data_IF_813054974064
#
_entry.id   IF_813054974064
#
_cell.length_a   1.000
_cell.length_b   1.000
_cell.length_c   1.000
_cell.angle_alpha   90.00
_cell.angle_beta   90.00
_cell.angle_gamma   90.00
#
_symmetry.space_group_name_H-M   'P 1'
#
loop_
_entity.id
_entity.type
_entity.pdbx_description
1 polymer ?
#
# COMPACT_ATOMS: atom_id res chain seq x y z
N UNK A 1 16.10 -2.68 -8.57
CA UNK A 1 16.07 -3.26 -9.22
C UNK A 1 15.63 -3.18 -10.41
N UNK A 2 14.42 -2.41 -10.48
CA UNK A 2 13.85 -1.23 -11.80
C UNK A 2 14.80 -0.45 -12.92
N UNK A 3 15.27 0.14 -12.12
CA UNK A 3 16.18 1.25 -12.52
C UNK A 3 17.52 0.42 -13.21
N UNK A 4 17.65 -0.61 -12.55
CA UNK A 4 19.31 -0.72 -13.34
C UNK A 4 18.84 -1.92 -14.58
N UNK A 5 17.60 -2.33 -14.57
CA UNK A 5 16.70 -3.06 -15.71
C UNK A 5 16.64 -2.42 -16.84
N UNK A 6 15.40 -1.50 -16.30
CA UNK A 6 14.61 -1.18 -17.39
C UNK A 6 14.81 0.65 -17.41
N UNK A 7 15.52 1.24 -16.20
CA UNK A 7 15.26 2.59 -16.09
C UNK A 7 17.11 3.15 -16.45
N UNK A 8 17.10 4.28 -16.16
CA UNK A 8 18.59 5.39 -15.61
C UNK A 8 18.82 6.17 -14.91
N UNK A 9 19.70 6.38 -14.28
CA UNK A 9 19.97 6.79 -13.12
C UNK A 9 20.68 8.04 -13.55
N UNK A 10 20.31 9.00 -13.61
CA UNK A 10 20.83 10.29 -13.91
C UNK A 10 21.37 10.30 -15.65
N UNK A 11 20.72 9.73 -16.38
CA UNK A 11 21.12 9.28 -17.97
C UNK A 11 22.16 8.07 -17.87
N UNK A 12 22.79 7.53 -17.04
CA UNK A 12 23.94 6.39 -16.78
C UNK A 12 23.13 5.52 -16.33
N UNK A 13 23.08 4.31 -17.54
CA UNK A 13 22.61 3.28 -17.63
C UNK A 13 23.63 1.84 -16.67
N UNK A 14 22.87 0.86 -15.93
CA UNK A 14 23.51 -0.12 -15.40
C UNK A 14 24.59 -1.17 -16.90
N UNK A 15 26.10 -1.08 -16.35
CA UNK A 15 27.06 -2.29 -17.11
C UNK A 15 27.63 -3.44 -16.05
N UNK A 16 27.85 -4.18 -16.58
CA UNK A 16 28.54 -5.54 -15.69
C UNK A 16 29.54 -5.36 -16.40
N UNK A 17 30.82 -5.90 -15.62
CA UNK A 17 31.97 -6.07 -15.64
C UNK A 17 32.04 -7.69 -16.18
N UNK A 18 32.22 -8.04 -17.39
CA UNK A 18 31.80 -9.65 -17.64
C UNK A 18 33.06 -10.44 -17.22
N UNK A 19 34.14 -10.05 -17.25
CA UNK A 19 35.57 -10.44 -16.72
C UNK A 19 35.70 -10.42 -15.30
N UNK A 20 34.54 -9.84 -14.27
CA UNK A 20 34.47 -10.08 -12.62
C UNK A 20 34.11 -11.58 -12.59
N UNK A 21 34.76 -12.20 -11.11
CA UNK A 21 34.09 -13.18 -10.54
C UNK A 21 34.93 -13.80 -9.73
N UNK A 22 36.42 -13.40 -9.46
CA UNK A 22 37.34 -13.68 -8.83
C UNK A 22 36.98 -13.97 -7.24
N UNK A 23 37.52 -14.41 -6.24
CA UNK A 23 36.78 -14.20 -5.22
C UNK A 23 38.65 -13.01 -4.66
N UNK A 24 38.13 -11.77 -4.01
CA UNK A 24 39.49 -11.01 -3.71
C UNK A 24 38.88 -10.48 -2.36
N UNK A 25 39.65 -10.86 -1.65
CA UNK A 25 39.41 -10.58 0.04
C UNK A 25 39.92 -9.18 0.17
N UNK A 26 39.25 -8.17 0.50
CA UNK A 26 38.61 -8.55 1.99
C UNK A 26 36.83 -8.29 1.60
N UNK A 27 36.87 -8.18 0.33
CA UNK A 27 34.97 -7.88 0.16
C UNK A 27 34.47 -8.76 -0.44
N UNK A 28 33.19 -9.41 -0.04
CA UNK A 28 32.40 -9.92 -0.70
C UNK A 28 31.97 -10.02 -1.72
N UNK A 29 31.93 -9.01 -2.34
CA UNK A 29 31.30 -8.28 -3.82
C UNK A 29 32.52 -9.32 -4.38
N UNK A 30 32.05 -10.32 -5.01
CA UNK A 30 32.64 -11.21 -6.75
C UNK A 30 31.96 -10.44 -7.66
N UNK A 31 31.10 -10.10 -7.95
CA UNK A 31 30.64 -9.25 -9.41
C UNK A 31 30.82 -7.69 -9.15
N UNK A 32 30.99 -7.08 -10.15
CA UNK A 32 30.64 -5.88 -10.50
C UNK A 32 29.96 -5.26 -11.57
N UNK A 33 28.93 -4.54 -10.98
CA UNK A 33 28.04 -3.12 -11.52
C UNK A 33 28.14 -2.06 -11.11
N UNK A 34 27.77 -1.35 -12.73
CA UNK A 34 28.16 0.21 -12.12
C UNK A 34 27.20 1.00 -13.36
N UNK A 35 26.93 2.11 -12.90
CA UNK A 35 26.45 2.76 -14.16
C UNK A 35 27.37 3.42 -14.64
N UNK A 36 26.92 3.77 -15.91
CA UNK A 36 28.21 4.47 -17.20
C UNK A 36 27.14 5.37 -17.60
N UNK A 37 27.94 6.66 -18.42
CA UNK A 37 27.26 7.49 -18.92
C UNK A 37 27.58 6.39 -20.67
N UNK A 38 26.60 6.25 -21.58
CA UNK A 38 26.85 5.69 -23.15
C UNK A 38 28.16 6.14 -23.90
N UNK A 39 28.27 6.79 -23.42
CA UNK A 39 29.81 7.55 -24.62
C UNK A 39 30.71 7.64 -23.94
N UNK A 40 30.96 6.81 -23.03
CA UNK A 40 32.27 6.31 -22.07
C UNK A 40 32.59 4.87 -21.60
N UNK A 41 32.02 4.07 -22.34
CA UNK A 41 31.92 2.77 -21.98
C UNK A 41 33.19 2.09 -22.96
N UNK A 42 34.37 1.23 -22.61
CA UNK A 42 35.00 0.18 -23.22
C UNK A 42 35.10 -1.09 -22.49
N UNK A 43 35.69 -2.63 -23.20
CA UNK A 43 35.80 -3.33 -23.04
C UNK A 43 36.66 -3.56 -21.71
N UNK A 44 36.40 -4.47 -20.58
CA UNK A 44 35.30 -5.11 -20.57
C UNK A 44 33.71 -4.77 -19.76
N UNK A 45 33.06 -3.90 -19.78
CA UNK A 45 32.13 -3.26 -19.47
C UNK A 45 30.67 -3.84 -20.54
N UNK A 46 29.76 -4.31 -20.06
CA UNK A 46 28.50 -4.73 -21.27
C UNK A 46 27.45 -4.31 -20.78
N UNK A 47 26.67 -3.33 -21.25
CA UNK A 47 25.17 -3.23 -21.08
C UNK A 47 24.39 -4.12 -20.45
N UNK A 48 23.86 -4.14 -19.56
CA UNK A 48 23.33 -4.56 -18.48
C UNK A 48 22.04 -5.38 -19.05
N UNK A 49 21.16 -4.32 -19.19
CA UNK A 49 20.01 -4.99 -19.88
C UNK A 49 19.97 -5.05 -21.12
N UNK A 50 20.71 -5.11 -22.04
CA UNK A 50 21.06 -5.91 -23.34
C UNK A 50 20.88 -7.46 -23.54
N UNK A 51 21.67 -8.14 -22.12
CA UNK A 51 22.15 -9.15 -22.09
C UNK A 51 20.49 -9.81 -21.20
N UNK A 52 19.90 -9.49 -20.13
CA UNK A 52 18.95 -9.53 -19.61
C UNK A 52 17.47 -9.37 -20.34
N UNK A 53 17.65 -8.56 -21.08
CA UNK A 53 16.19 -8.52 -22.39
C UNK A 53 16.34 -8.89 -23.64
N UNK A 54 17.74 -9.98 -23.98
CA UNK A 54 17.88 -10.22 -24.75
C UNK A 54 17.02 -11.24 -25.87
N UNK A 55 16.50 -11.81 -27.01
CA UNK A 55 16.43 -12.91 -27.41
C UNK A 55 17.01 -14.35 -27.77
N UNK A 56 18.52 -13.84 -27.71
CA UNK A 56 19.22 -15.09 -28.18
C UNK A 56 19.70 -15.52 -27.26
N UNK A 57 20.26 -16.85 -27.55
CA UNK A 57 21.37 -17.61 -26.55
C UNK A 57 22.35 -17.29 -25.57
N UNK A 58 22.50 -17.77 -24.82
CA UNK A 58 23.43 -17.16 -24.12
C UNK A 58 24.67 -17.58 -24.54
N UNK A 59 24.94 -18.20 -25.91
CA UNK A 59 26.34 -18.96 -26.50
C UNK A 59 26.38 -17.74 -27.08
N UNK A 60 25.05 -17.91 -28.33
CA UNK A 60 25.18 -16.57 -29.16
C UNK A 60 25.98 -15.11 -28.47
N UNK A 61 25.16 -14.71 -27.69
CA UNK A 61 25.47 -13.92 -26.79
C UNK A 61 26.82 -13.46 -26.27
N UNK A 62 26.98 -14.26 -25.89
CA UNK A 62 28.91 -14.39 -25.35
C UNK A 62 29.75 -14.33 -26.51
N UNK A 63 29.82 -15.28 -27.47
CA UNK A 63 30.35 -15.13 -28.71
C UNK A 63 30.56 -13.31 -29.39
N UNK A 64 29.18 -13.15 -29.41
CA UNK A 64 28.67 -11.34 -29.74
C UNK A 64 29.77 -10.64 -29.08
N UNK A 65 29.84 -10.95 -27.83
CA UNK A 65 30.87 -9.97 -27.02
C UNK A 65 32.17 -10.42 -27.24
N UNK A 66 32.68 -11.62 -27.34
CA UNK A 66 33.71 -12.04 -28.02
C UNK A 66 34.59 -11.47 -29.31
N UNK A 67 33.50 -11.32 -30.15
CA UNK A 67 33.94 -10.75 -31.50
C UNK A 67 34.11 -9.61 -31.29
N UNK A 68 33.11 -8.60 -30.76
CA UNK A 68 32.98 -7.15 -30.35
C UNK A 68 34.08 -6.62 -29.88
N UNK A 69 35.14 -7.58 -28.88
CA UNK A 69 36.18 -7.25 -27.76
C UNK A 69 36.85 -6.15 -29.03
N UNK A 70 37.85 -4.93 -28.72
CA UNK A 70 38.68 -4.81 -29.16
C UNK A 70 40.54 -5.46 -28.82
N UNK A 71 40.68 -6.48 -28.09
CA UNK A 71 41.59 -7.16 -27.82
C UNK A 71 41.42 -8.93 -28.27
N UNK A 72 42.40 -9.28 -28.52
CA UNK A 72 42.47 -10.55 -28.56
C UNK A 72 42.36 -11.04 -27.40
N UNK A 73 41.17 -11.98 -27.25
CA UNK A 73 40.53 -12.55 -25.63
C UNK A 73 41.31 -14.36 -25.89
N UNK A 74 42.00 -14.37 -24.83
CA UNK A 74 42.72 -15.35 -24.23
C UNK A 74 41.67 -16.69 -24.04
N UNK A 75 41.80 -18.08 -24.28
CA UNK A 75 40.66 -19.05 -23.97
C UNK A 75 40.30 -19.08 -22.50
N UNK A 76 41.08 -18.51 -21.56
CA UNK A 76 40.36 -18.43 -20.31
C UNK A 76 39.32 -17.78 -20.20
N UNK A 77 39.66 -16.12 -20.64
CA UNK A 77 39.20 -14.97 -20.73
C UNK A 77 37.48 -15.21 -21.65
N UNK A 78 37.64 -16.12 -22.41
CA UNK A 78 36.21 -16.10 -23.29
C UNK A 78 35.68 -17.53 -22.67
N UNK A 79 36.32 -18.44 -21.91
CA UNK A 79 35.38 -19.15 -20.97
C UNK A 79 34.46 -18.83 -20.23
N UNK A 80 35.44 -17.44 -19.03
CA UNK A 80 34.95 -17.01 -17.97
C UNK A 80 34.01 -16.10 -18.81
N UNK A 81 34.08 -15.12 -19.99
CA UNK A 81 32.63 -14.55 -20.48
C UNK A 81 31.60 -15.51 -20.58
N UNK A 82 31.64 -16.57 -21.27
CA UNK A 82 30.41 -17.18 -21.35
C UNK A 82 29.55 -17.87 -20.10
N UNK A 83 31.00 -18.32 -18.88
CA UNK A 83 30.41 -18.43 -18.09
C UNK A 83 29.72 -17.83 -16.94
N UNK A 84 29.64 -16.41 -17.38
CA UNK A 84 29.23 -15.34 -16.51
C UNK A 84 28.04 -14.84 -17.53
N UNK A 85 27.70 -14.79 -18.78
CA UNK A 85 27.27 -14.62 -19.41
C UNK A 85 25.95 -16.08 -19.11
N UNK A 86 25.75 -16.94 -18.72
CA UNK A 86 25.18 -18.18 -18.46
C UNK A 86 24.27 -18.29 -17.40
N UNK A 87 25.59 -17.43 -16.16
CA UNK A 87 24.98 -16.66 -14.67
C UNK A 87 23.94 -15.91 -15.02
N UNK A 88 23.90 -14.77 -15.85
CA UNK A 88 23.53 -13.88 -15.99
C UNK A 88 21.78 -14.38 -16.45
N UNK A 89 21.76 -14.96 -17.47
CA UNK A 89 20.53 -15.54 -17.82
C UNK A 89 19.99 -16.94 -16.87
N UNK A 90 20.42 -17.26 -16.55
CA UNK A 90 20.27 -18.20 -15.42
C UNK A 90 19.60 -17.50 -14.15
N UNK A 91 20.18 -16.10 -13.73
CA UNK A 91 20.03 -15.67 -12.13
C UNK A 91 18.74 -14.84 -12.33
N UNK A 92 18.74 -14.25 -13.86
CA UNK A 92 17.76 -12.80 -14.07
C UNK A 92 16.99 -13.30 -14.63
N UNK A 93 16.86 -14.46 -15.29
CA UNK A 93 15.92 -14.53 -16.59
C UNK A 93 15.29 -16.14 -16.64
N UNK A 94 15.94 -17.20 -15.52
CA UNK A 94 15.26 -18.15 -15.58
C UNK A 94 14.98 -18.56 -14.22
N UNK A 95 15.69 -18.87 -13.10
CA UNK A 95 16.03 -18.71 -11.88
C UNK A 95 14.53 -17.61 -10.92
N UNK A 96 13.37 -18.24 -10.98
CA UNK A 96 12.29 -17.17 -10.21
C UNK A 96 12.92 -16.36 -8.66
N UNK A 97 14.06 -15.94 -8.78
CA UNK A 97 14.51 -15.15 -7.61
C UNK A 97 14.25 -14.30 -7.17
N UNK A 98 12.98 -14.84 -5.66
CA UNK A 98 12.25 -13.86 -5.17
C UNK A 98 13.25 -12.65 -4.38
N UNK A 99 13.21 -11.52 -4.97
CA UNK A 99 14.24 -10.27 -4.27
C UNK A 99 13.45 -10.26 -3.40
N UNK A 100 13.24 -10.67 -2.10
CA UNK A 100 12.87 -9.89 -0.75
C UNK A 100 13.78 -9.14 -0.04
N UNK A 101 13.54 -7.99 -0.05
CA UNK A 101 14.72 -7.04 1.34
C UNK A 101 13.85 -7.04 2.23
N UNK A 102 14.06 -7.54 3.45
CA UNK A 102 13.98 -7.19 4.83
C UNK A 102 13.75 -6.04 5.13
N UNK A 103 13.07 -5.27 5.22
CA UNK A 103 12.79 -3.81 5.88
C UNK A 103 12.23 -3.98 7.15
N UNK A 104 12.69 -3.83 8.40
CA UNK A 104 12.51 -4.59 9.55
C UNK A 104 12.54 -3.16 10.29
N UNK A 105 11.17 -2.39 10.44
CA UNK A 105 11.24 -1.61 11.56
C UNK A 105 11.27 -1.33 12.52
N UNK A 106 11.02 -3.04 12.96
CA UNK A 106 11.33 -3.56 15.00
C UNK A 106 12.74 -3.26 15.24
N UNK A 107 13.69 -4.35 14.23
CA UNK A 107 15.29 -3.97 14.93
C UNK A 107 15.90 -2.83 14.43
N UNK A 108 15.24 -1.79 13.55
CA UNK A 108 15.97 -0.59 13.11
C UNK A 108 15.36 0.56 13.00
N UNK A 109 14.26 0.64 14.18
CA UNK A 109 13.45 1.98 14.10
C UNK A 109 13.68 3.18 13.60
N UNK A 110 15.15 3.42 13.40
CA UNK A 110 15.74 5.18 13.37
C UNK A 110 16.05 4.91 11.99
N UNK A 111 16.49 3.61 11.37
CA UNK A 111 16.15 3.35 9.70
C UNK A 111 15.05 3.83 9.04
N UNK A 112 13.80 2.65 9.95
CA UNK A 112 12.59 2.24 8.80
C UNK A 112 11.24 3.02 9.98
N UNK A 113 10.72 3.88 9.55
CA UNK A 113 9.54 4.15 10.14
C UNK A 113 8.42 3.26 9.49
N UNK A 114 7.07 2.74 10.83
CA UNK A 114 6.34 1.90 10.33
C UNK A 114 5.65 2.29 9.15
N UNK A 115 5.20 3.91 9.27
CA UNK A 115 4.44 4.74 8.06
C UNK A 115 5.75 4.76 7.09
N UNK A 116 6.65 4.62 6.86
CA UNK A 116 7.71 4.34 5.59
C UNK A 116 7.78 3.26 4.96
N UNK A 117 7.42 1.92 5.50
CA UNK A 117 7.03 0.82 5.53
C UNK A 117 6.10 0.55 4.56
N UNK A 118 4.89 1.13 4.84
CA UNK A 118 3.77 1.17 4.11
C UNK A 118 3.67 1.93 2.96
N UNK A 119 4.53 3.52 2.90
CA UNK A 119 4.64 3.99 2.07
C UNK A 119 5.03 3.39 0.53
N UNK A 120 6.17 2.58 1.13
CA UNK A 120 6.73 1.56 0.39
C UNK A 120 6.04 0.44 -0.06
N UNK A 121 5.44 -0.35 0.41
CA UNK A 121 4.58 -1.41 -0.08
C UNK A 121 3.24 -0.54 -1.22
N UNK A 122 2.68 0.71 -0.80
CA UNK A 122 2.12 1.17 -1.84
C UNK A 122 2.58 1.59 -3.26
N UNK A 123 4.22 2.56 -3.12
CA UNK A 123 4.82 2.80 -4.02
C UNK A 123 5.18 1.28 -4.98
N UNK A 124 5.37 0.00 -4.34
CA UNK A 124 5.63 -1.26 -5.08
C UNK A 124 4.70 -1.65 -5.77
N UNK A 125 3.71 -1.37 -4.87
CA UNK A 125 2.27 -1.59 -5.55
C UNK A 125 1.86 -0.83 -6.49
N UNK A 126 2.00 0.31 -6.76
CA UNK A 126 1.43 1.24 -8.26
C UNK A 126 2.00 1.15 -9.16
N UNK A 127 2.52 -0.07 -9.68
CA UNK A 127 3.13 -0.53 -10.62
C UNK A 127 1.95 -1.39 -10.83
N UNK A 128 0.79 -1.90 -10.61
CA UNK A 128 -0.37 -2.75 -10.95
C UNK A 128 -1.30 -1.97 -10.25
N UNK A 129 -2.20 -3.08 -9.28
CA UNK A 129 -3.18 -2.55 -8.33
C UNK A 129 -3.15 -1.77 -7.52
N UNK A 130 -3.82 -0.17 -7.46
CA UNK A 130 -3.23 0.78 -6.29
C UNK A 130 -3.52 -0.14 -4.99
N UNK A 131 -3.43 -0.98 -4.34
CA UNK A 131 -3.37 -1.01 -2.43
C UNK A 131 -3.39 0.51 -1.88
N UNK A 132 -4.51 0.50 -1.03
CA UNK A 132 -4.15 1.74 0.18
C UNK A 132 -4.17 1.64 1.15
N UNK A 133 -4.04 2.18 2.07
CA UNK A 133 -3.25 2.22 3.29
C UNK A 133 -4.92 1.00 4.24
N UNK A 134 -5.62 1.51 3.62
CA UNK A 134 -6.92 0.70 3.93
C UNK A 134 -6.60 -0.92 3.77
N UNK A 135 -6.63 -1.77 3.11
CA UNK A 135 -6.32 -2.86 2.29
C UNK A 135 -5.19 -3.17 3.37
N UNK A 136 -3.97 -2.19 3.57
CA UNK A 136 -3.36 -3.00 4.32
C UNK A 136 -3.87 -3.25 5.75
N UNK A 137 -4.41 -2.45 6.45
CA UNK A 137 -5.21 -2.57 7.89
C UNK A 137 -6.00 -3.31 7.87
N UNK A 138 -7.05 -3.83 6.55
CA UNK A 138 -7.66 -4.61 6.41
C UNK A 138 -7.02 -6.71 6.21
N UNK A 139 -6.01 -6.63 5.52
CA UNK A 139 -5.07 -7.44 5.34
C UNK A 139 -4.81 -8.24 7.02
N UNK A 140 -4.41 -7.52 7.60
CA UNK A 140 -4.38 -6.98 9.00
C UNK A 140 -5.14 -8.15 10.20
N UNK A 141 -6.58 -7.21 9.04
CA UNK A 141 -7.76 -7.75 10.11
C UNK A 141 -7.70 -9.40 10.02
N UNK A 142 -7.74 -9.72 8.93
CA UNK A 142 -7.97 -10.83 7.88
C UNK A 142 -7.39 -11.98 8.51
N UNK A 143 -5.94 -11.47 8.70
CA UNK A 143 -5.00 -12.65 9.62
C UNK A 143 -5.30 -12.89 10.87
N UNK A 144 -6.20 -11.92 11.08
CA UNK A 144 -6.73 -12.66 12.91
C UNK A 144 -7.86 -12.54 12.89
N UNK A 145 -8.75 -12.39 11.79
CA UNK A 145 -10.50 -13.02 11.35
C UNK A 145 -10.34 -13.33 10.89
N UNK A 146 -11.08 -14.81 10.35
CA UNK A 146 -11.18 -15.62 9.35
C UNK A 146 -12.12 -15.07 8.44
N UNK A 147 -13.54 -14.54 9.15
CA UNK A 147 -14.89 -14.62 8.34
C UNK A 147 -14.94 -12.68 8.12
N UNK A 148 -13.06 -12.25 8.00
CA UNK A 148 -13.57 -10.67 8.21
C UNK A 148 -13.84 -10.17 6.74
N UNK A 149 -13.49 -10.72 5.62
CA UNK A 149 -13.66 -10.81 4.26
C UNK A 149 -15.07 -10.80 3.92
N UNK A 150 -16.08 -11.89 3.95
CA UNK A 150 -16.98 -12.15 4.03
C UNK A 150 -17.94 -10.83 4.84
N UNK A 151 -17.56 -10.74 6.44
CA UNK A 151 -18.47 -10.24 6.69
C UNK A 151 -18.27 -8.56 6.29
N UNK A 152 -17.40 -8.24 5.70
CA UNK A 152 -16.85 -6.75 4.90
C UNK A 152 -17.80 -7.36 3.94
N UNK A 153 -17.57 -7.94 2.92
CA UNK A 153 -18.27 -7.97 1.67
C UNK A 153 -20.29 -7.64 1.67
N UNK A 154 -20.56 -8.44 2.76
CA UNK A 154 -21.75 -8.31 3.10
C UNK A 154 -22.51 -7.39 3.75
N UNK A 155 -21.77 -6.59 4.40
CA UNK A 155 -21.77 -5.21 5.11
C UNK A 155 -21.99 -4.05 3.82
N UNK A 156 -21.19 -4.37 3.15
CA UNK A 156 -21.19 -3.22 1.70
C UNK A 156 -22.17 -3.62 0.73
N UNK A 157 -22.60 -5.22 0.72
CA UNK A 157 -23.38 -5.52 -0.47
C UNK A 157 -24.86 -5.00 0.20
N UNK A 158 -25.09 -4.93 1.18
CA UNK A 158 -26.67 -4.59 2.60
C UNK A 158 -26.64 -2.49 2.18
N UNK A 159 -25.31 -2.11 2.34
CA UNK A 159 -25.36 -0.55 2.07
C UNK A 159 -25.69 -0.14 0.74
N UNK A 160 -24.86 -0.47 -0.11
CA UNK A 160 -24.65 -0.20 -1.41
C UNK A 160 -26.12 -0.80 -2.03
N UNK A 161 -26.80 -1.69 -1.77
CA UNK A 161 -28.27 -1.81 -2.48
C UNK A 161 -29.21 -0.96 -3.08
N UNK A 162 -28.78 0.35 -2.87
CA UNK A 162 -29.78 1.94 -2.55
C UNK A 162 -28.94 3.05 -3.12
N UNK A 163 -28.57 3.04 -3.95
CA UNK A 163 -27.86 4.25 -4.81
C UNK A 163 -26.55 5.08 -4.18
N UNK A 164 -26.23 4.05 -3.22
CA UNK A 164 -24.70 4.50 -2.67
C UNK A 164 -23.42 3.42 -2.58
N UNK A 165 -22.34 4.35 -2.30
CA UNK A 165 -20.57 3.36 -2.36
C UNK A 165 -19.85 3.64 -1.66
N UNK A 166 -20.95 2.84 -0.83
CA UNK A 166 -19.60 2.68 0.44
C UNK A 166 -18.51 1.92 0.34
N UNK A 167 -17.08 1.80 0.91
CA UNK A 167 -16.28 1.62 0.98
C UNK A 167 -15.38 1.10 2.06
N UNK A 168 -14.71 -0.14 1.47
CA UNK A 168 -14.26 -0.58 3.27
C UNK A 168 -13.20 0.53 3.83
N UNK A 169 -12.21 1.45 2.83
CA UNK A 169 -12.21 2.27 3.32
C UNK A 169 -12.88 3.19 4.52
N UNK A 170 -13.91 3.17 4.28
CA UNK A 170 -15.42 3.92 5.13
C UNK A 170 -15.40 3.30 6.37
N UNK A 171 -15.52 1.99 5.90
CA UNK A 171 -16.27 0.83 7.15
C UNK A 171 -14.70 1.12 7.87
N UNK A 172 -13.54 0.87 7.95
CA UNK A 172 -12.41 0.78 8.71
C UNK A 172 -12.31 2.08 9.63
N UNK A 173 -12.47 3.03 8.83
CA UNK A 173 -12.47 4.42 9.40
C UNK A 173 -13.86 4.81 10.56
N UNK A 174 -14.38 4.25 10.31
CA UNK A 174 -15.81 4.62 11.20
C UNK A 174 -15.64 3.59 12.42
N UNK A 175 -15.46 2.32 12.23
CA UNK A 175 -14.74 1.25 13.17
C UNK A 175 -13.95 2.09 14.26
N UNK A 176 -12.39 2.61 13.61
CA UNK A 176 -11.52 3.25 14.43
C UNK A 176 -12.10 4.46 15.11
N UNK A 177 -12.82 5.63 14.80
CA UNK A 177 -13.30 6.18 14.71
C UNK A 177 -14.55 6.31 16.23
N UNK A 178 -15.21 5.13 16.35
CA UNK A 178 -15.95 4.94 17.00
C UNK A 178 -15.85 4.34 18.37
N UNK A 179 -14.42 3.56 18.02
CA UNK A 179 -14.16 3.27 19.49
C UNK A 179 -12.66 3.65 19.97
N UNK A 180 -13.29 5.14 19.22
CA UNK A 180 -11.90 6.23 20.11
C UNK A 180 -10.67 6.13 19.43
N UNK A 181 -10.58 5.04 18.69
CA UNK A 181 -8.68 5.23 18.12
C UNK A 181 -8.42 6.26 17.01
N UNK A 182 -8.98 7.34 17.10
CA UNK A 182 -9.39 8.47 15.96
C UNK A 182 -9.59 7.96 14.53
N UNK A 183 -9.76 8.71 13.37
CA UNK A 183 -9.81 8.49 12.30
C UNK A 183 -8.66 8.33 11.09
N UNK A 184 -7.68 8.83 11.64
CA UNK A 184 -6.41 8.65 10.95
C UNK A 184 -5.82 7.11 11.54
N UNK A 185 -5.50 6.80 9.76
CA UNK A 185 -4.79 5.47 9.79
C UNK A 185 -3.18 6.11 10.66
N UNK A 186 -3.31 4.39 11.09
CA UNK A 186 -1.97 4.32 12.09
C UNK A 186 -1.73 3.06 11.81
N UNK A 187 -0.55 2.24 11.86
CA UNK A 187 -0.36 1.11 12.02
C UNK A 187 -0.03 0.32 13.02
N UNK A 188 0.21 1.13 14.11
CA UNK A 188 0.87 1.09 15.19
C UNK A 188 -0.01 1.07 16.18
N UNK A 189 -1.67 0.76 15.49
CA UNK A 189 -2.92 1.12 16.01
C UNK A 189 -3.37 -0.77 15.72
N UNK A 190 -3.18 -1.39 14.92
CA UNK A 190 -3.98 -2.52 14.17
C UNK A 190 -2.74 -3.88 14.99
N UNK A 191 -1.36 -3.06 15.07
CA UNK A 191 -0.13 -4.02 15.16
C UNK A 191 -0.46 -4.80 17.18
N UNK A 192 -1.01 -3.94 18.01
CA UNK A 192 -0.97 -4.15 19.15
C UNK A 192 -1.91 -4.85 19.90
N UNK A 193 -2.62 -5.49 18.83
CA UNK A 193 -4.06 -6.53 18.92
C UNK A 193 -5.13 -6.21 19.31
N UNK A 194 -5.04 -4.94 20.24
CA UNK A 194 -6.47 -4.63 21.07
C UNK A 194 -7.57 -4.24 20.04
N UNK A 195 -7.12 -3.13 19.29
CA UNK A 195 -7.71 -2.36 17.97
C UNK A 195 -8.37 -3.60 17.45
N UNK A 196 -7.90 -4.87 16.81
CA UNK A 196 -8.53 -5.61 15.99
C UNK A 196 -9.70 -6.12 17.10
N UNK A 197 -8.96 -6.94 18.15
CA UNK A 197 -10.19 -7.62 18.60
C UNK A 197 -11.20 -6.98 19.18
N UNK A 198 -11.45 -5.44 19.62
CA UNK A 198 -12.22 -4.90 19.67
C UNK A 198 -13.21 -4.68 18.71
N UNK A 199 -12.53 -4.62 17.42
CA UNK A 199 -13.36 -4.68 16.03
C UNK A 199 -14.48 -5.68 15.78
N UNK A 200 -13.35 -6.89 16.04
CA UNK A 200 -14.01 -8.42 16.12
C UNK A 200 -15.20 -8.31 17.05
N UNK A 201 -14.92 -8.03 18.25
CA UNK A 201 -16.16 -8.10 19.41
C UNK A 201 -17.02 -7.42 19.04
N UNK A 202 -16.98 -6.19 19.16
CA UNK A 202 -18.18 -5.05 18.71
C UNK A 202 -18.47 -5.17 17.06
N UNK A 203 -18.19 -5.78 16.68
CA UNK A 203 -18.78 -6.06 14.58
C UNK A 203 -20.34 -5.81 15.01
N UNK A 204 -20.92 -6.92 15.15
CA UNK A 204 -22.42 -6.84 15.31
C UNK A 204 -22.94 -5.23 15.28
N UNK A 205 -22.21 -4.57 16.54
CA UNK A 205 -22.73 -3.70 17.11
C UNK A 205 -22.42 -2.42 16.53
N UNK A 206 -21.41 -2.63 15.70
CA UNK A 206 -20.64 -1.29 14.90
C UNK A 206 -22.00 -1.45 13.71
N UNK A 207 -21.88 -2.21 12.70
CA UNK A 207 -22.59 -2.51 11.86
C UNK A 207 -23.86 -2.21 11.82
N UNK A 208 -24.81 -2.41 13.01
CA UNK A 208 -26.31 -2.21 12.95
C UNK A 208 -25.92 -1.08 13.45
N UNK A 209 -24.70 -0.06 14.01
CA UNK A 209 -25.46 1.74 13.99
C UNK A 209 -24.89 2.63 12.38
N UNK A 210 -24.07 1.60 11.74
CA UNK A 210 -24.07 2.06 10.11
C UNK A 210 -25.21 2.02 9.22
N UNK A 211 -25.59 0.88 9.98
CA UNK A 211 -27.48 0.64 8.64
C UNK A 211 -28.01 1.46 9.54
N UNK A 212 -28.83 1.29 11.04
CA UNK A 212 -29.19 2.56 11.45
C UNK A 212 -28.76 4.03 10.76
N UNK A 213 -28.23 5.16 10.62
CA UNK A 213 -27.74 5.88 10.13
C UNK A 213 -27.92 5.71 9.07
N UNK A 214 -27.47 5.04 7.63
CA UNK A 214 -28.00 4.70 6.53
C UNK A 214 -29.67 4.47 5.88
N UNK A 215 -30.38 3.76 6.66
CA UNK A 215 -31.63 3.91 6.91
C UNK A 215 -32.68 5.48 7.32
N UNK A 216 -31.88 5.59 7.87
CA UNK A 216 -32.38 7.08 8.91
C UNK A 216 -31.69 8.56 7.67
N UNK A 217 -30.95 8.28 6.88
CA UNK A 217 -30.40 8.65 5.37
C UNK A 217 -31.88 8.73 4.52
N UNK A 218 -31.77 7.34 3.90
CA UNK A 218 -32.53 6.78 2.94
C UNK A 218 -33.68 7.61 3.57
N UNK A 219 -34.67 6.71 4.55
CA UNK A 219 -36.03 6.96 4.97
C UNK A 219 -36.45 8.36 5.67
N UNK A 220 -35.45 9.16 6.37
CA UNK A 220 -35.66 10.46 6.82
C UNK A 220 -35.26 11.36 6.08
N UNK A 221 -34.43 11.56 5.31
CA UNK A 221 -34.02 12.16 4.38
C UNK A 221 -34.47 12.22 3.11
N UNK A 222 -34.40 13.39 2.13
CA UNK A 222 -34.71 13.62 0.84
C UNK A 222 -33.04 13.03 0.03
N UNK A 223 -31.94 12.22 0.71
CA UNK A 223 -30.70 12.22 -0.08
C UNK A 223 -30.74 10.48 -0.04
N UNK A 224 -31.23 10.11 -1.09
CA UNK A 224 -30.93 8.36 -1.49
C UNK A 224 -30.05 7.74 -2.88
N UNK A 225 -28.81 8.75 -2.95
CA UNK A 225 -27.79 8.20 -3.58
C UNK A 225 -26.54 9.24 -3.04
N UNK A 226 -25.09 8.47 -3.41
CA UNK A 226 -24.04 9.04 -2.81
C UNK A 226 -23.99 10.38 -3.58
N UNK A 227 -24.90 10.45 -5.05
CA UNK A 227 -24.71 12.30 -5.73
C UNK A 227 -24.60 13.29 -4.88
N UNK A 228 -25.92 12.73 -3.87
CA UNK A 228 -25.77 13.41 -3.03
C UNK A 228 -25.19 13.94 -1.74
N UNK A 229 -23.92 13.23 -1.41
CA UNK A 229 -23.26 12.95 -0.04
C UNK A 229 -21.84 13.49 -1.23
N UNK A 230 -21.64 14.94 -0.91
CA UNK A 230 -19.95 15.51 -1.38
C UNK A 230 -18.95 14.21 -0.77
N UNK A 231 -18.76 13.62 0.85
CA UNK A 231 -18.57 12.75 1.70
C UNK A 231 -19.01 12.10 2.52
N UNK A 232 -18.74 10.68 2.49
CA UNK A 232 -19.43 9.81 3.21
C UNK A 232 -19.01 9.84 5.08
N UNK A 233 -17.71 10.32 4.92
CA UNK A 233 -17.19 10.43 6.39
C UNK A 233 -17.97 11.71 7.37
N UNK A 234 -18.98 12.43 6.80
CA UNK A 234 -19.91 12.88 7.54
C UNK A 234 -20.41 12.18 7.99
N UNK A 235 -21.39 11.00 7.88
CA UNK A 235 -21.66 10.09 8.70
C UNK A 235 -21.13 9.73 9.83
N UNK A 236 -20.13 9.73 9.95
CA UNK A 236 -19.10 9.27 11.26
C UNK A 236 -19.56 9.66 11.88
N UNK A 237 -19.59 10.96 12.74
CA UNK A 237 -20.22 11.53 13.76
C UNK A 237 -21.52 10.65 14.18
N UNK A 238 -22.02 10.67 13.15
CA UNK A 238 -23.37 10.32 13.50
C UNK A 238 -24.03 8.87 13.70
N UNK A 239 -22.95 8.18 13.13
CA UNK A 239 -22.67 6.95 13.74
C UNK A 239 -21.70 6.69 14.93
N UNK A 240 -21.33 7.55 15.66
CA UNK A 240 -20.81 7.16 16.79
C UNK A 240 -21.16 7.78 17.53
N UNK A 241 -22.68 8.77 17.43
CA UNK A 241 -23.50 8.94 18.21
C UNK A 241 -24.64 8.13 18.39
N UNK A 242 -25.44 7.69 17.14
CA UNK A 242 -26.07 6.39 17.50
C UNK A 242 -25.40 5.16 18.17
N UNK A 243 -24.20 4.90 17.91
CA UNK A 243 -23.39 3.75 18.80
C UNK A 243 -23.59 4.06 20.29
N UNK A 244 -22.91 5.17 20.83
CA UNK A 244 -22.96 5.41 21.96
C UNK A 244 -23.61 5.82 22.90
N UNK A 245 -24.96 6.33 22.01
CA UNK A 245 -26.43 7.10 22.50
C UNK A 245 -27.42 6.85 21.92
N UNK A 246 -27.93 5.26 21.51
CA UNK A 246 -28.64 4.47 20.95
C UNK A 246 -30.68 5.27 21.28
N UNK A 247 -30.61 5.90 22.67
CA UNK A 247 -31.48 5.96 23.02
C UNK A 247 -31.97 7.48 22.83
N UNK A 248 -30.84 7.90 22.83
CA UNK A 248 -30.70 9.95 22.46
C UNK A 248 -30.57 9.98 20.81
N UNK A 249 -30.19 9.03 20.26
CA UNK A 249 -30.17 9.15 18.97
C UNK A 249 -31.78 8.51 18.56
N UNK A 250 -32.45 7.79 18.84
CA UNK A 250 -33.96 7.34 18.75
C UNK A 250 -34.89 8.66 19.02
N UNK A 251 -34.58 9.77 20.03
CA UNK A 251 -35.40 10.62 20.32
C UNK A 251 -34.58 12.07 19.90
N UNK A 252 -33.60 12.30 19.03
CA UNK A 252 -32.86 13.77 18.65
C UNK A 252 -33.82 13.95 17.67
N UNK A 253 -34.14 15.72 17.70
CA UNK A 253 -34.46 16.41 16.54
C UNK A 253 -33.45 17.02 16.04
N UNK A 254 -33.55 17.19 14.49
CA UNK A 254 -32.40 18.41 14.06
C UNK A 254 -31.19 17.43 13.39
N UNK A 255 -31.23 15.86 13.30
CA UNK A 255 -30.34 15.39 12.62
C UNK A 255 -30.13 15.31 11.31
N UNK A 256 -30.87 15.67 10.80
CA UNK A 256 -31.31 16.10 9.42
C UNK A 256 -30.67 17.59 8.85
N UNK A 257 -31.01 18.72 9.80
CA UNK A 257 -30.42 19.93 9.93
C UNK A 257 -28.58 19.57 9.86
N UNK A 258 -27.99 18.58 10.92
CA UNK A 258 -26.83 18.44 10.55
C UNK A 258 -26.28 18.15 9.76
N UNK A 259 -26.97 17.08 8.88
CA UNK A 259 -26.58 16.53 7.38
C UNK A 259 -26.74 17.54 6.26
N UNK A 260 -27.15 18.71 6.17
CA UNK A 260 -27.70 19.58 5.27
C UNK A 260 -27.06 20.93 5.48
N UNK A 261 -25.99 20.71 6.62
CA UNK A 261 -25.23 21.84 7.12
C UNK A 261 -23.85 21.44 6.75
N UNK A 262 -23.71 19.92 6.49
CA UNK A 262 -22.45 19.87 6.37
C UNK A 262 -22.32 19.54 4.92
N UNK A 263 -23.41 19.00 4.36
CA UNK A 263 -23.74 19.04 2.68
C UNK A 263 -23.05 20.36 2.30
N UNK A 264 -23.64 21.56 2.67
CA UNK A 264 -23.82 23.05 1.65
C UNK A 264 -21.93 23.65 2.02
N UNK A 265 -21.76 22.85 3.31
CA UNK A 265 -20.64 23.86 4.03
C UNK A 265 -19.40 22.69 3.52
N UNK A 266 -19.67 22.29 2.90
CA UNK A 266 -18.40 20.45 2.34
C UNK A 266 -17.78 20.21 3.43
N UNK A 267 -18.10 20.67 4.26
CA UNK A 267 -17.06 20.53 5.47
C UNK A 267 -16.06 18.76 5.80
N UNK A 268 -16.64 17.92 5.02
CA UNK A 268 -15.58 16.80 5.10
C UNK A 268 -14.75 17.00 3.58
N UNK A 269 -14.64 17.44 2.70
CA UNK A 269 -14.05 17.59 1.62
C UNK A 269 -12.32 17.73 1.52
N UNK A 270 -12.05 18.23 2.66
CA UNK A 270 -10.32 18.98 2.81
C UNK A 270 -9.52 18.15 3.59
N UNK A 271 -9.38 18.23 4.78
CA UNK A 271 -8.54 17.66 6.12
C UNK A 271 -10.16 16.96 6.97
N UNK A 272 -10.21 15.67 6.41
CA UNK A 272 -11.50 15.06 6.92
C UNK A 272 -11.04 14.28 8.34
N UNK A 273 -10.22 13.89 8.42
CA UNK A 273 -9.79 13.30 9.91
C UNK A 273 -9.94 13.77 11.14
N UNK A 274 -8.82 15.21 10.69
CA UNK A 274 -9.08 15.77 12.36
C UNK A 274 -10.28 16.79 12.28
N UNK A 275 -11.21 16.49 11.53
CA UNK A 275 -12.02 17.56 11.26
C UNK A 275 -13.20 16.35 11.98
N UNK A 276 -13.39 15.29 12.11
CA UNK A 276 -13.64 13.68 12.73
C UNK A 276 -13.90 13.78 13.66
N UNK A 277 -12.00 13.88 14.45
CA UNK A 277 -11.60 13.65 15.47
C UNK A 277 -12.06 14.67 16.94
N UNK A 278 -12.09 16.18 16.26
CA UNK A 278 -12.63 16.98 16.87
C UNK A 278 -14.28 17.42 17.06
N UNK A 279 -14.93 16.70 15.63
CA UNK A 279 -16.19 16.91 16.27
C UNK A 279 -16.82 15.27 17.50
N UNK A 280 -15.92 14.46 17.16
CA UNK A 280 -16.11 13.42 18.15
C UNK A 280 -15.95 13.90 20.24
N UNK A 281 -14.85 14.48 19.78
CA UNK A 281 -14.62 15.18 20.99
C UNK A 281 -15.43 16.13 21.90
N UNK A 282 -16.35 16.94 20.68
CA UNK A 282 -17.13 17.99 20.72
C UNK A 282 -18.71 17.12 21.26
N UNK A 283 -18.97 16.26 20.60
CA UNK A 283 -19.77 15.62 21.11
C UNK A 283 -19.58 14.63 22.58
N UNK A 284 -17.91 14.24 22.86
CA UNK A 284 -17.96 13.50 24.46
C UNK A 284 -18.25 14.84 25.60
N UNK A 285 -17.82 15.69 25.17
CA UNK A 285 -18.05 16.68 25.77
C UNK A 285 -19.28 17.71 26.39
N UNK A 286 -20.40 17.51 24.79
CA UNK A 286 -21.73 18.30 25.14
C UNK A 286 -22.48 16.86 25.75
N UNK A 287 -22.29 15.65 25.27
CA UNK A 287 -23.09 14.79 26.47
C UNK A 287 -22.72 14.24 27.14
N UNK A 288 -21.51 14.65 27.96
CA UNK A 288 -21.05 14.40 29.75
C UNK A 288 -21.69 15.75 30.65
N UNK A 289 -21.56 16.58 29.63
CA UNK A 289 -22.46 17.59 30.52
C UNK A 289 -24.16 17.68 30.76
N UNK A 290 -24.54 16.73 29.96
CA UNK A 290 -26.30 16.67 30.18
C UNK A 290 -26.49 15.14 30.50
#
# INVERSE_FOLDING_TARGET
LFIGLKGSYEKKELYFHVLSGDLVAPEDIRYKFKFFNPSNISFPWIKFKGIVFSHEQYDEIAESIIENADAEIGKEKKTKIRRNIARVIKHFCTDESLVYQEFDSIDNPKVYREDDVVEIFIRANAGGTILGKSDLLFSLLTSAWEDADERMEELLDELNKSGFSFTRDFILKTCLSVLGKGARYEVTKFRDGKTREEIIEKWDSLTKAIKDVKDFLYGKTFIRSDKALPSYLELIPLIYFRYHFPDKFKNASNMDTYILRTLITGAFSGTPDNLVDNALKIFLELVISL
#
